data_IF_530626649172
#
_entry.id   IF_530626649172
#
_cell.length_a   1.000
_cell.length_b   1.000
_cell.length_c   1.000
_cell.angle_alpha   90.00
_cell.angle_beta   90.00
_cell.angle_gamma   90.00
#
_symmetry.space_group_name_H-M   'P 1'
#
loop_
_entity.id
_entity.type
_entity.pdbx_description
1 polymer ?
#
# COMPACT_ATOMS: atom_id res chain seq x y z
N UNK A 1 22.30 4.12 18.52
CA UNK A 1 21.11 5.10 18.68
C UNK A 1 20.06 5.11 17.01
N UNK A 2 21.03 4.58 16.27
CA UNK A 2 20.05 4.30 14.70
C UNK A 2 18.86 3.92 14.75
N UNK A 3 18.82 2.44 15.61
CA UNK A 3 17.40 1.82 15.66
C UNK A 3 16.18 2.51 16.40
N UNK A 4 16.94 3.72 17.32
CA UNK A 4 15.42 4.46 17.43
C UNK A 4 15.00 5.46 16.89
N UNK A 5 15.78 6.11 16.27
CA UNK A 5 15.77 6.75 14.78
C UNK A 5 14.91 5.86 13.90
N UNK A 6 14.96 5.19 13.44
CA UNK A 6 14.49 3.93 12.27
C UNK A 6 13.19 3.56 12.59
N UNK A 7 13.06 2.77 14.45
CA UNK A 7 11.68 2.67 14.47
C UNK A 7 10.86 4.19 14.78
N UNK A 8 11.25 5.30 15.28
CA UNK A 8 10.55 6.54 15.36
C UNK A 8 10.15 7.05 13.51
N UNK A 9 10.66 6.28 12.86
CA UNK A 9 10.65 6.81 11.72
C UNK A 9 9.21 6.18 10.94
N UNK A 10 9.58 4.56 11.28
CA UNK A 10 8.43 3.57 11.42
C UNK A 10 7.45 3.97 11.22
N UNK A 11 6.97 3.88 12.84
CA UNK A 11 5.80 4.46 13.59
C UNK A 11 5.05 6.00 12.40
N UNK A 12 5.80 6.97 12.40
CA UNK A 12 5.04 8.05 11.78
C UNK A 12 5.00 7.75 10.21
N UNK A 13 5.96 6.95 9.22
CA UNK A 13 5.05 6.57 8.31
C UNK A 13 3.43 5.47 8.30
N UNK A 14 3.76 4.65 9.23
CA UNK A 14 2.59 3.95 9.32
C UNK A 14 1.34 4.70 10.31
N UNK A 15 1.78 6.25 10.76
CA UNK A 15 0.49 6.90 11.09
C UNK A 15 0.34 6.79 9.68
N UNK A 16 0.92 7.89 8.60
CA UNK A 16 0.77 8.40 7.98
C UNK A 16 -0.08 7.24 6.41
N UNK A 17 0.61 6.23 6.83
CA UNK A 17 -0.50 5.18 5.97
C UNK A 17 -1.68 4.92 6.48
N UNK A 18 -1.74 5.05 7.71
CA UNK A 18 -3.27 4.76 8.13
C UNK A 18 -4.39 6.01 7.97
N UNK A 19 -3.63 7.18 8.12
CA UNK A 19 -4.62 8.62 7.69
C UNK A 19 -4.94 8.86 6.40
N UNK A 20 -3.64 7.56 5.41
CA UNK A 20 -4.16 7.96 3.71
C UNK A 20 -4.95 6.90 3.35
N UNK A 21 -4.93 5.37 4.15
CA UNK A 21 -5.83 4.44 4.03
C UNK A 21 -6.98 5.16 3.98
N UNK A 22 -7.67 5.97 4.97
CA UNK A 22 -8.97 6.12 5.65
C UNK A 22 -9.50 7.26 4.75
N UNK A 23 -8.45 8.15 3.94
CA UNK A 23 -9.03 9.01 2.97
C UNK A 23 -9.21 8.30 1.74
N UNK A 24 -8.30 7.45 1.40
CA UNK A 24 -8.30 6.95 0.44
C UNK A 24 -9.36 5.80 -0.12
N UNK A 25 -9.72 5.03 1.23
CA UNK A 25 -11.25 4.68 0.77
C UNK A 25 -12.62 5.51 1.09
N UNK A 26 -12.76 6.40 1.35
CA UNK A 26 -13.64 7.64 1.85
C UNK A 26 -13.58 7.68 0.21
N UNK A 27 -12.60 8.47 -0.41
CA UNK A 27 -12.97 8.91 -2.04
C UNK A 27 -13.41 7.67 -2.90
N UNK A 28 -12.22 6.61 -2.64
CA UNK A 28 -13.11 5.48 -3.66
C UNK A 28 -14.39 5.08 -3.61
N UNK A 29 -14.83 5.27 -2.38
CA UNK A 29 -16.61 4.92 -1.98
C UNK A 29 -17.71 6.45 -2.73
N UNK A 30 -16.66 7.56 -2.64
CA UNK A 30 -17.43 8.51 -3.50
C UNK A 30 -17.46 8.29 -5.04
N UNK A 31 -16.72 7.32 -5.24
CA UNK A 31 -16.38 7.63 -6.86
C UNK A 31 -15.23 8.66 -7.43
N UNK A 32 -14.55 9.32 -6.49
CA UNK A 32 -13.45 10.42 -6.75
C UNK A 32 -12.13 9.84 -7.00
N UNK A 33 -12.07 8.80 -6.41
CA UNK A 33 -10.72 8.11 -6.50
C UNK A 33 -10.95 6.53 -6.98
N UNK A 34 -9.78 5.88 -8.05
CA UNK A 34 -9.62 4.86 -8.20
C UNK A 34 -8.63 3.98 -7.36
N UNK A 35 -9.23 2.95 -6.11
CA UNK A 35 -7.80 2.83 -5.50
C UNK A 35 -7.11 1.44 -6.11
N UNK A 36 -7.42 1.43 -7.49
CA UNK A 36 -6.49 0.58 -8.27
C UNK A 36 -5.71 1.32 -8.84
N UNK A 37 -5.89 1.88 -9.22
CA UNK A 37 -4.82 3.02 -9.97
C UNK A 37 -4.40 3.81 -9.45
N UNK A 38 -4.57 3.78 -7.64
CA UNK A 38 -3.68 4.20 -6.61
C UNK A 38 -3.11 3.33 -6.03
N UNK A 39 -3.27 2.20 -5.98
CA UNK A 39 -2.00 1.17 -5.90
C UNK A 39 -1.34 1.28 -6.61
N UNK A 40 -1.40 1.18 -8.05
CA UNK A 40 -0.30 0.94 -9.39
C UNK A 40 0.47 2.17 -9.09
N UNK A 41 0.49 3.55 -8.98
CA UNK A 41 0.68 4.75 -8.54
C UNK A 41 2.17 4.84 -7.74
N UNK A 42 1.14 4.38 -6.43
CA UNK A 42 2.54 3.78 -5.31
C UNK A 42 3.40 2.93 -5.34
N UNK A 43 3.21 2.16 -6.52
CA UNK A 43 3.61 1.14 -6.39
C UNK A 43 5.02 1.77 -7.34
N UNK A 44 4.81 2.28 -8.97
CA UNK A 44 5.38 2.69 -9.30
C UNK A 44 6.42 4.33 -8.90
N UNK A 45 5.74 4.56 -7.90
CA UNK A 45 6.96 5.76 -7.33
C UNK A 45 7.53 5.22 -6.17
N UNK A 46 7.60 4.14 -5.43
CA UNK A 46 8.46 3.09 -4.59
C UNK A 46 9.65 2.75 -6.19
N UNK A 47 9.37 2.30 -7.22
CA UNK A 47 10.19 2.15 -8.48
C UNK A 47 11.38 3.08 -8.90
N UNK A 48 10.38 4.62 -9.14
CA UNK A 48 11.09 5.39 -9.22
C UNK A 48 12.41 5.88 -8.02
N UNK A 49 12.21 6.03 -6.66
CA UNK A 49 13.24 6.37 -5.59
C UNK A 49 14.60 5.67 -5.97
N UNK A 50 15.37 6.89 -5.62
CA UNK A 50 16.76 6.27 -5.92
C UNK A 50 16.94 6.41 -4.21
N UNK A 51 17.94 4.69 -3.92
CA UNK A 51 18.06 4.57 -3.26
C UNK A 51 17.65 4.75 -1.36
N UNK A 52 16.20 4.66 -1.90
CA UNK A 52 15.25 4.57 -0.45
C UNK A 52 15.20 4.08 0.87
N UNK A 53 15.06 4.49 1.64
CA UNK A 53 15.37 3.66 3.02
C UNK A 53 14.31 2.43 3.15
N UNK A 54 15.19 1.25 3.46
CA UNK A 54 14.10 0.13 3.18
C UNK A 54 12.66 -0.01 4.12
N UNK A 55 12.90 0.62 5.11
CA UNK A 55 11.51 1.04 5.79
C UNK A 55 10.20 1.98 5.16
N UNK A 56 11.02 2.75 4.48
CA UNK A 56 9.60 3.62 3.56
C UNK A 56 9.34 2.20 2.28
N UNK A 57 10.22 2.11 1.76
CA UNK A 57 9.92 0.68 0.73
C UNK A 57 8.90 -0.04 1.26
N UNK A 58 9.37 -0.95 2.05
CA UNK A 58 8.15 -1.80 3.00
C UNK A 58 6.76 -1.27 3.08
N UNK A 59 6.64 0.01 3.71
CA UNK A 59 5.76 0.88 4.02
C UNK A 59 5.03 0.98 2.59
N UNK A 60 4.96 1.26 1.66
CA UNK A 60 4.50 1.73 0.48
C UNK A 60 4.17 0.29 -0.32
N UNK A 61 4.79 -0.64 -0.53
CA UNK A 61 4.52 -1.68 -0.66
C UNK A 61 2.99 -2.47 -0.16
N UNK A 62 3.80 -2.07 1.60
CA UNK A 62 2.30 -2.67 2.25
C UNK A 62 1.49 -1.35 2.12
N UNK A 63 1.11 -0.09 1.99
CA UNK A 63 0.69 0.73 1.56
C UNK A 63 -0.88 0.17 0.10
N UNK A 64 0.10 0.10 -0.74
CA UNK A 64 -0.43 -0.37 -1.92
C UNK A 64 -0.86 -1.62 -1.83
N UNK A 65 -0.62 -2.88 -1.12
CA UNK A 65 -1.17 -4.21 -0.58
C UNK A 65 -2.98 -3.78 -0.22
N UNK A 66 -2.42 -2.96 0.77
CA UNK A 66 -4.24 -2.21 1.68
C UNK A 66 -4.90 -2.39 0.36
N UNK A 67 -4.84 -0.80 -0.08
CA UNK A 67 -5.54 -0.58 -1.24
C UNK A 67 -5.87 -1.51 -2.26
N UNK A 68 -5.03 -2.53 -2.70
CA UNK A 68 -5.74 -3.24 -3.64
C UNK A 68 -6.65 -4.41 -2.64
N UNK A 69 -6.46 -4.76 -1.43
CA UNK A 69 -7.35 -5.28 -0.76
C UNK A 69 -8.91 -4.79 -0.50
N UNK A 70 -9.22 -3.36 -0.25
CA UNK A 70 -9.87 -2.59 -0.18
C UNK A 70 -10.95 -2.53 -1.59
N UNK A 71 -9.91 -1.92 -2.51
CA UNK A 71 -10.63 -1.93 -3.58
C UNK A 71 -11.14 -3.55 -4.21
N UNK A 72 -10.72 -4.92 -4.14
CA UNK A 72 -11.22 -6.28 -4.58
C UNK A 72 -12.28 -6.64 -3.27
N UNK A 73 -12.25 -6.15 -2.14
CA UNK A 73 -12.97 -6.41 -0.87
C UNK A 73 -14.68 -5.60 -1.60
N UNK A 74 -14.35 -4.33 -2.11
CA UNK A 74 -15.54 -3.49 -2.62
C UNK A 74 -15.81 -3.92 -4.07
N UNK A 75 -15.42 -5.10 -4.65
CA UNK A 75 -16.08 -6.00 -5.96
C UNK A 75 -16.54 -7.07 -5.33
N UNK A 76 -16.53 -6.85 -4.33
CA UNK A 76 -17.04 -8.72 -3.82
C UNK A 76 -15.65 -9.29 -3.11
N UNK A 77 -14.76 -9.41 -3.70
CA UNK A 77 -13.98 -10.71 -3.44
C UNK A 77 -13.58 -11.49 -2.34
N UNK A 78 -13.85 -12.05 -2.13
CA UNK A 78 -13.49 -13.38 -0.36
C UNK A 78 -12.23 -12.92 -0.16
N UNK A 79 -12.13 -13.15 0.93
CA UNK A 79 -10.71 -12.87 1.62
C UNK A 79 -9.58 -13.97 1.38
N UNK A 80 -9.74 -14.78 0.57
CA UNK A 80 -8.65 -16.28 0.08
C UNK A 80 -8.48 -15.97 -1.36
N UNK A 81 -9.84 -15.18 -1.76
CA UNK A 81 -9.52 -14.60 -3.63
C UNK A 81 -8.75 -13.62 -3.48
N UNK A 82 -8.38 -12.27 -2.31
CA UNK A 82 -7.93 -11.13 -2.57
C UNK A 82 -6.73 -11.37 -2.55
N UNK A 83 -6.14 -12.31 -1.09
CA UNK A 83 -4.80 -13.46 -1.01
C UNK A 83 -4.15 -13.86 -2.10
N UNK A 84 -4.61 -14.89 -3.03
CA UNK A 84 -4.51 -15.50 -3.80
C UNK A 84 -4.05 -14.20 -5.17
N UNK A 85 -4.85 -13.54 -5.59
CA UNK A 85 -4.38 -12.12 -6.01
C UNK A 85 -3.30 -11.46 -5.96
N UNK A 86 -3.55 -10.85 -4.42
CA UNK A 86 -2.07 -10.44 -4.00
C UNK A 86 -0.27 -10.79 -4.34
N UNK A 87 -0.72 -12.65 -3.43
CA UNK A 87 0.44 -13.39 -3.91
C UNK A 87 0.87 -13.18 -5.21
N UNK A 88 -0.08 -13.62 -6.26
CA UNK A 88 0.28 -13.71 -7.66
C UNK A 88 0.79 -12.72 -8.62
N UNK A 89 0.16 -11.74 -7.45
CA UNK A 89 0.84 -9.97 -8.66
C UNK A 89 2.75 -10.06 -8.15
N UNK A 90 2.66 -10.72 -6.74
CA UNK A 90 4.12 -10.10 -6.02
C UNK A 90 5.39 -11.54 -6.78
N UNK A 91 5.06 -12.83 -7.02
CA UNK A 91 5.55 -14.06 -7.67
C UNK A 91 6.02 -13.50 -9.43
N UNK A 92 5.55 -12.45 -9.99
CA UNK A 92 5.49 -12.26 -11.13
C UNK A 92 6.86 -11.14 -11.19
N UNK A 93 7.36 -10.68 -10.47
CA UNK A 93 8.73 -9.63 -10.40
C UNK A 93 9.66 -10.24 -10.01
N UNK A 94 9.80 -11.70 -9.72
CA UNK A 94 10.61 -12.86 -9.37
C UNK A 94 11.35 -13.20 -10.71
#
# INVERSE_FOLDING_TARGET
MTDRYVEALAARVDGLGQAFLVLGALLNQQGLLDGQLLQARIRSRAEELDSPHPVVLEQMEHLADQLLRNYLHVRGLGRDEIERQIQSGKSRDD
#
